data_IF_319767559163
#
_entry.id   IF_319767559163
#
_cell.length_a   1.000
_cell.length_b   1.000
_cell.length_c   1.000
_cell.angle_alpha   90.00
_cell.angle_beta   90.00
_cell.angle_gamma   90.00
#
_symmetry.space_group_name_H-M   'P 1'
#
loop_
_entity.id
_entity.type
_entity.pdbx_description
1 polymer ?
#
# COMPACT_ATOMS: atom_id res chain seq x y z
N UNK A 1 45.84 -27.50 -8.55
CA UNK A 1 44.67 -27.62 -7.46
C UNK A 1 44.82 -26.77 -6.48
N UNK A 2 46.34 -26.26 -6.27
CA UNK A 2 46.08 -24.86 -4.99
C UNK A 2 45.47 -23.61 -5.32
N UNK A 3 46.02 -23.72 -6.23
CA UNK A 3 46.23 -22.15 -6.76
C UNK A 3 44.79 -21.86 -7.48
N UNK A 4 43.64 -23.07 -7.85
CA UNK A 4 42.12 -22.59 -7.83
C UNK A 4 41.30 -22.61 -6.42
N UNK A 5 42.00 -22.99 -5.32
CA UNK A 5 41.35 -22.98 -4.37
C UNK A 5 41.67 -21.48 -3.53
N UNK A 6 42.53 -20.96 -3.50
CA UNK A 6 43.35 -19.45 -3.46
C UNK A 6 42.41 -18.71 -3.88
N UNK A 7 42.20 -18.73 -4.91
CA UNK A 7 41.11 -18.07 -5.80
C UNK A 7 39.97 -17.72 -6.08
N UNK A 8 39.24 -19.02 -5.54
CA UNK A 8 37.90 -19.45 -5.16
C UNK A 8 37.91 -18.23 -3.98
N UNK A 9 38.75 -18.76 -3.00
CA UNK A 9 38.70 -18.38 -1.46
C UNK A 9 38.79 -16.19 -1.46
N UNK A 10 39.63 -16.17 -2.37
CA UNK A 10 39.75 -14.47 -2.66
C UNK A 10 38.63 -14.42 -3.08
N UNK A 11 37.61 -14.66 -4.32
CA UNK A 11 36.44 -14.27 -5.02
C UNK A 11 35.38 -14.58 -3.48
N UNK A 12 35.34 -15.61 -2.28
CA UNK A 12 34.82 -14.98 -1.24
C UNK A 12 34.32 -13.99 -0.32
N UNK A 13 36.29 -13.80 -0.37
CA UNK A 13 36.20 -12.84 0.66
C UNK A 13 36.06 -11.39 -0.05
N UNK A 14 36.05 -10.52 -0.98
CA UNK A 14 35.54 -9.86 -1.12
C UNK A 14 34.36 -9.37 -2.11
N UNK A 15 33.18 -10.13 -1.19
CA UNK A 15 31.99 -9.50 -1.59
C UNK A 15 31.59 -8.61 -1.08
N UNK A 16 31.47 -7.92 -2.03
CA UNK A 16 30.98 -6.23 -1.80
C UNK A 16 29.51 -6.20 -1.31
N UNK A 17 29.13 -6.40 -0.44
CA UNK A 17 27.96 -6.77 0.55
C UNK A 17 27.24 -5.39 0.04
N UNK A 18 26.24 -5.28 -1.00
CA UNK A 18 25.60 -4.40 -1.01
C UNK A 18 24.66 -3.68 0.27
N UNK A 19 24.89 -2.33 0.44
CA UNK A 19 24.15 -2.16 2.06
C UNK A 19 22.75 -1.35 1.31
N UNK A 20 21.85 -1.85 2.13
CA UNK A 20 20.32 -1.53 1.58
C UNK A 20 19.84 -0.62 3.33
N UNK A 21 19.81 0.88 2.80
CA UNK A 21 19.42 1.70 3.87
C UNK A 21 18.02 1.96 3.91
N UNK A 22 16.96 2.24 4.81
CA UNK A 22 15.65 2.91 4.97
C UNK A 22 16.07 4.41 6.14
N UNK A 23 16.06 5.39 5.38
CA UNK A 23 15.90 6.79 6.28
C UNK A 23 14.55 6.91 7.00
N UNK A 24 14.89 7.73 7.73
CA UNK A 24 12.81 8.25 8.39
C UNK A 24 12.50 8.62 7.51
N UNK A 25 11.02 8.69 7.49
CA UNK A 25 10.23 9.32 6.47
C UNK A 25 9.99 10.96 6.67
N UNK A 26 10.02 11.73 6.06
CA UNK A 26 9.82 12.94 6.22
C UNK A 26 8.76 13.47 5.32
N UNK A 27 7.99 13.03 4.51
CA UNK A 27 6.31 13.56 4.51
C UNK A 27 5.49 13.70 5.26
N UNK A 28 4.85 14.62 5.51
CA UNK A 28 4.07 14.90 6.51
C UNK A 28 2.67 14.13 6.46
N UNK A 29 2.82 13.53 8.01
CA UNK A 29 2.11 12.31 8.06
C UNK A 29 1.96 11.07 7.65
N UNK A 30 3.09 10.61 6.76
CA UNK A 30 4.08 8.99 7.08
C UNK A 30 4.03 8.83 7.79
N UNK A 31 3.72 7.47 8.44
CA UNK A 31 4.47 7.11 9.53
C UNK A 31 4.93 5.71 9.56
N UNK A 32 4.72 5.36 8.10
CA UNK A 32 5.49 4.06 7.70
C UNK A 32 6.82 4.25 7.50
N UNK A 33 7.49 2.92 7.76
CA UNK A 33 8.46 2.48 7.45
C UNK A 33 9.47 1.82 6.65
N UNK A 34 9.78 1.87 5.53
CA UNK A 34 10.07 1.12 4.33
C UNK A 34 11.10 -0.25 4.61
N UNK A 35 11.05 -0.49 5.70
CA UNK A 35 11.77 -1.67 6.29
C UNK A 35 11.79 -1.93 8.01
N UNK A 36 11.27 -2.81 7.57
CA UNK A 36 10.89 -3.55 9.04
C UNK A 36 11.89 -4.41 9.86
N UNK A 37 12.06 -4.34 11.09
CA UNK A 37 13.03 -5.76 11.51
C UNK A 37 13.06 -6.94 11.33
N UNK A 38 11.49 -7.07 10.56
CA UNK A 38 11.70 -8.41 9.88
C UNK A 38 11.72 -8.82 8.38
N UNK A 39 11.49 -7.95 8.21
CA UNK A 39 12.09 -7.55 6.49
C UNK A 39 13.43 -7.31 6.25
N UNK A 40 13.97 -6.97 7.03
CA UNK A 40 15.78 -6.55 7.20
C UNK A 40 16.13 -7.85 7.67
N UNK A 41 15.91 -8.84 8.23
CA UNK A 41 16.63 -9.99 8.52
C UNK A 41 16.39 -11.11 7.69
N UNK A 42 15.25 -10.88 6.40
CA UNK A 42 14.96 -11.89 5.09
C UNK A 42 16.13 -11.32 4.03
N UNK A 43 16.30 -9.51 4.20
CA UNK A 43 17.01 -9.08 3.51
C UNK A 43 19.00 -9.41 3.54
N UNK A 44 19.10 -9.90 4.94
CA UNK A 44 19.97 -10.08 5.51
C UNK A 44 20.65 -11.38 5.12
N UNK A 45 19.78 -12.49 5.37
CA UNK A 45 19.97 -14.06 4.30
C UNK A 45 20.02 -13.75 2.77
N UNK A 46 19.54 -12.99 2.27
CA UNK A 46 19.67 -12.93 1.19
C UNK A 46 21.33 -12.42 0.50
N UNK A 47 22.10 -11.95 1.80
CA UNK A 47 23.33 -11.23 1.58
C UNK A 47 23.84 -9.87 1.67
N UNK A 48 22.75 -9.16 1.74
CA UNK A 48 22.87 -7.85 1.95
C UNK A 48 23.03 -7.23 3.85
N UNK A 49 23.58 -5.59 3.77
CA UNK A 49 23.47 -5.30 4.96
C UNK A 49 22.49 -4.35 4.63
N UNK A 50 22.07 -4.69 6.44
CA UNK A 50 21.15 -3.57 6.48
C UNK A 50 21.12 -2.42 7.22
N UNK A 51 21.24 -0.85 7.08
CA UNK A 51 20.78 0.13 8.09
C UNK A 51 19.95 1.05 7.55
N UNK A 52 19.91 1.72 9.19
CA UNK A 52 18.62 2.91 9.42
C UNK A 52 18.93 3.56 10.12
N UNK A 53 18.10 5.18 9.83
CA UNK A 53 18.29 6.29 10.76
C UNK A 53 17.90 5.74 12.09
N UNK A 54 18.18 6.36 12.64
CA UNK A 54 18.03 6.20 14.28
C UNK A 54 16.41 6.97 14.40
N UNK A 55 15.39 6.42 14.76
CA UNK A 55 13.73 6.64 15.13
C UNK A 55 13.02 6.37 14.28
N UNK A 56 13.76 6.03 13.12
CA UNK A 56 13.23 6.06 11.53
C UNK A 56 11.62 5.15 12.01
N UNK A 57 11.88 3.88 12.57
CA UNK A 57 10.74 3.54 12.77
C UNK A 57 9.51 3.05 13.45
N UNK A 58 10.01 4.62 14.93
CA UNK A 58 9.45 4.65 15.81
C UNK A 58 7.71 4.72 15.81
N UNK A 59 7.02 6.10 14.55
CA UNK A 59 5.87 5.89 14.62
C UNK A 59 5.06 4.81 13.73
N UNK A 60 5.96 3.81 13.43
CA UNK A 60 5.59 2.51 13.37
C UNK A 60 5.53 1.77 14.43
N UNK A 61 5.55 1.99 15.58
CA UNK A 61 6.10 0.78 16.69
C UNK A 61 7.14 -0.27 16.35
N UNK A 62 8.24 0.60 15.65
CA UNK A 62 9.69 -0.34 15.78
C UNK A 62 10.65 0.94 16.53
N UNK A 63 10.67 -0.15 17.41
CA UNK A 63 12.35 0.97 18.11
C UNK A 63 13.75 0.77 17.51
N UNK A 64 14.47 1.77 17.69
CA UNK A 64 15.75 1.19 17.77
C UNK A 64 16.48 0.11 18.35
N UNK A 65 15.89 -0.34 19.33
CA UNK A 65 16.63 -1.72 19.92
C UNK A 65 15.94 -2.92 18.76
N UNK A 66 14.33 -3.23 18.64
CA UNK A 66 14.36 -4.56 17.65
C UNK A 66 15.28 -3.91 16.41
N UNK A 67 15.56 -2.96 15.61
CA UNK A 67 16.33 -3.22 14.23
C UNK A 67 17.93 -3.97 14.92
N UNK A 68 18.03 -3.33 16.50
CA UNK A 68 19.70 -4.15 16.36
C UNK A 68 19.78 -5.52 17.06
N UNK A 69 18.46 -5.65 17.64
CA UNK A 69 18.15 -7.36 17.80
C UNK A 69 18.19 -8.14 16.33
N UNK A 70 17.63 -7.42 15.65
CA UNK A 70 17.76 -7.83 13.84
C UNK A 70 18.59 -7.84 13.15
N UNK A 71 19.84 -7.06 13.75
CA UNK A 71 20.94 -7.45 13.24
C UNK A 71 21.52 -5.97 12.18
N UNK A 72 19.75 -4.82 12.07
CA UNK A 72 20.29 -4.26 11.49
C UNK A 72 21.12 -2.18 12.34
N UNK A 73 22.35 -2.21 11.47
CA UNK A 73 22.87 -0.83 11.88
C UNK A 73 22.36 0.16 12.06
N UNK A 74 21.99 0.98 12.96
CA UNK A 74 21.54 2.60 13.37
C UNK A 74 22.71 3.49 12.71
N UNK A 75 22.48 4.73 12.12
CA UNK A 75 22.73 5.59 11.96
C UNK A 75 22.68 7.08 11.90
N UNK A 76 23.01 7.70 12.74
CA UNK A 76 22.43 9.04 13.99
C UNK A 76 21.39 9.89 12.70
N UNK A 77 21.62 9.85 11.39
CA UNK A 77 21.21 10.93 10.70
C UNK A 77 20.58 10.36 9.22
N UNK A 78 19.85 11.25 8.04
CA UNK A 78 19.78 10.73 7.35
C UNK A 78 21.52 11.03 6.11
N UNK A 79 21.70 12.22 6.40
CA UNK A 79 23.40 12.18 5.38
C UNK A 79 24.01 10.85 5.84
N UNK A 80 24.52 10.27 6.90
CA UNK A 80 25.00 9.55 7.04
C UNK A 80 24.70 8.20 6.82
N UNK A 81 23.44 7.87 6.55
CA UNK A 81 22.33 6.30 5.79
C UNK A 81 22.71 6.95 4.43
N UNK A 82 22.28 8.52 3.36
CA UNK A 82 22.46 8.25 2.57
C UNK A 82 23.55 8.29 2.02
N UNK A 83 24.94 9.07 2.33
CA UNK A 83 26.32 8.44 2.28
C UNK A 83 26.77 7.04 2.34
N UNK A 84 26.10 6.37 3.35
CA UNK A 84 26.47 4.81 3.32
C UNK A 84 25.65 3.73 2.31
N UNK A 85 24.50 3.81 2.36
CA UNK A 85 23.88 2.96 1.23
C UNK A 85 24.18 3.59 -0.33
N UNK A 86 24.21 1.52 -0.87
CA UNK A 86 24.22 1.86 -2.08
C UNK A 86 22.26 1.40 -2.47
N UNK A 87 21.34 1.20 -1.94
CA UNK A 87 20.11 1.03 -2.30
C UNK A 87 19.31 2.03 -1.22
N UNK A 88 18.80 2.47 -1.65
CA UNK A 88 18.07 3.24 -0.64
C UNK A 88 16.32 2.66 -0.17
N UNK A 89 15.64 2.67 0.25
CA UNK A 89 13.90 1.97 0.78
C UNK A 89 13.98 3.19 1.11
N UNK A 90 12.72 3.40 0.23
CA UNK A 90 11.40 4.69 1.00
C UNK A 90 10.03 4.20 1.10
N UNK A 91 8.91 4.70 1.29
CA UNK A 91 7.53 4.71 1.19
C UNK A 91 7.34 5.77 0.37
N UNK A 92 7.79 7.06 0.73
CA UNK A 92 7.37 8.13 -0.57
C UNK A 92 8.26 8.45 -0.84
N UNK A 93 8.59 8.85 -2.17
CA UNK A 93 9.02 9.11 -3.24
C UNK A 93 10.60 10.27 -2.50
N UNK A 94 11.81 10.90 -2.95
CA UNK A 94 12.74 11.78 -2.32
C UNK A 94 12.08 12.99 -2.03
N UNK A 95 11.97 13.72 -1.35
CA UNK A 95 11.94 15.03 -0.88
C UNK A 95 12.64 16.05 -1.24
N UNK A 96 12.49 17.63 -1.75
CA UNK A 96 13.41 18.03 -1.91
C UNK A 96 14.80 18.35 -1.70
N UNK A 97 14.44 18.21 0.18
CA UNK A 97 15.54 17.95 1.34
C UNK A 97 16.55 16.91 0.81
N UNK A 98 16.32 16.04 0.46
CA UNK A 98 16.80 14.98 0.60
C UNK A 98 17.24 14.56 -1.55
N UNK A 99 16.80 15.70 -2.04
CA UNK A 99 17.45 15.74 -4.14
C UNK A 99 19.15 15.79 -3.43
N UNK A 100 19.62 16.71 -2.68
CA UNK A 100 21.05 16.83 -2.65
C UNK A 100 21.73 15.98 -1.84
N UNK A 101 21.02 14.76 -1.34
CA UNK A 101 21.31 13.68 -0.60
C UNK A 101 21.87 12.44 -1.57
N UNK A 102 21.17 12.52 -2.19
CA UNK A 102 21.22 11.52 -3.36
C UNK A 102 22.84 11.43 -4.18
N UNK A 103 23.20 10.46 -4.24
CA UNK A 103 24.54 9.67 -4.44
C UNK A 103 23.82 9.36 -6.74
N UNK A 104 25.11 9.64 -7.18
CA UNK A 104 25.17 9.66 -8.63
C UNK A 104 24.89 7.84 -8.66
N UNK A 105 24.60 7.17 -9.31
CA UNK A 105 24.14 6.10 -9.45
C UNK A 105 23.84 5.19 -8.75
N UNK A 106 23.01 5.97 -7.47
CA UNK A 106 22.42 4.97 -6.30
C UNK A 106 21.29 4.55 -6.86
N UNK A 107 20.76 3.19 -6.17
CA UNK A 107 19.67 2.58 -6.41
C UNK A 107 18.31 3.37 -5.22
N UNK A 108 16.93 3.65 -5.91
CA UNK A 108 16.14 3.98 -5.05
C UNK A 108 14.77 3.15 -5.20
N UNK A 109 14.26 2.34 -4.24
CA UNK A 109 12.74 1.69 -4.53
C UNK A 109 12.09 2.51 -3.48
N UNK A 110 10.76 3.09 -4.26
CA UNK A 110 9.99 3.69 -3.28
C UNK A 110 8.94 3.87 -4.14
N UNK A 111 7.44 4.44 -4.11
CA UNK A 111 6.26 5.34 -4.73
C UNK A 111 6.98 6.47 -5.04
N UNK A 112 6.76 6.63 -6.40
CA UNK A 112 7.49 7.49 -7.34
C UNK A 112 6.64 8.59 -8.32
N UNK A 113 4.74 8.01 -8.43
CA UNK A 113 4.25 8.37 -9.17
C UNK A 113 4.59 9.24 -10.54
N UNK A 114 5.24 8.47 -11.28
CA UNK A 114 5.94 9.32 -12.11
C UNK A 114 5.17 9.97 -13.38
N UNK A 115 3.83 9.76 -13.20
CA UNK A 115 3.36 10.63 -14.47
C UNK A 115 2.64 11.96 -13.47
N UNK A 116 2.72 12.29 -12.09
CA UNK A 116 2.33 13.20 -11.44
C UNK A 116 3.88 14.32 -11.20
N UNK A 117 4.84 13.30 -11.41
CA UNK A 117 6.25 13.73 -10.85
C UNK A 117 7.27 14.12 -11.65
N UNK A 118 7.35 14.55 -12.65
CA UNK A 118 7.99 14.68 -13.49
C UNK A 118 9.27 15.66 -12.98
N UNK A 119 9.06 16.57 -12.35
CA UNK A 119 10.33 17.67 -11.67
C UNK A 119 11.18 16.34 -11.05
N UNK A 120 10.45 15.39 -10.36
CA UNK A 120 11.23 14.31 -10.16
C UNK A 120 12.34 13.66 -9.84
N UNK A 121 11.94 13.27 -11.24
CA UNK A 121 12.23 12.28 -12.73
C UNK A 121 13.41 13.28 -13.05
N UNK A 122 13.61 14.18 -13.36
CA UNK A 122 14.66 15.11 -14.09
C UNK A 122 15.62 15.44 -13.23
N UNK A 123 15.42 15.28 -11.77
CA UNK A 123 16.30 15.25 -11.13
C UNK A 123 17.12 14.01 -10.50
N UNK A 124 16.57 12.87 -10.93
CA UNK A 124 17.24 11.78 -10.28
C UNK A 124 17.98 11.02 -11.68
N UNK A 125 17.48 11.58 -12.79
CA UNK A 125 18.09 11.30 -14.33
C UNK A 125 19.42 12.25 -14.21
N UNK A 126 19.26 13.47 -13.80
CA UNK A 126 20.78 14.15 -13.78
C UNK A 126 21.78 13.33 -13.13
N UNK A 127 21.49 12.61 -12.18
CA UNK A 127 22.32 11.63 -10.69
C UNK A 127 22.35 10.33 -11.30
N UNK A 128 21.81 10.28 -12.69
CA UNK A 128 22.10 8.63 -12.90
C UNK A 128 21.18 7.65 -12.11
N UNK A 129 20.48 7.93 -11.29
CA UNK A 129 19.55 7.00 -10.33
C UNK A 129 19.17 6.21 -11.16
N UNK A 130 19.04 5.11 -10.13
CA UNK A 130 18.43 3.62 -10.98
C UNK A 130 16.83 3.27 -10.22
N UNK A 131 15.80 3.75 -10.54
CA UNK A 131 14.48 3.78 -10.13
C UNK A 131 13.77 2.45 -10.16
N UNK A 132 13.26 1.74 -8.82
CA UNK A 132 12.27 0.84 -8.89
C UNK A 132 11.19 1.92 -8.45
N UNK A 133 10.12 2.06 -9.19
CA UNK A 133 8.99 2.54 -8.81
C UNK A 133 7.66 1.80 -8.55
N UNK A 134 7.10 1.84 -7.01
CA UNK A 134 6.65 0.49 -6.68
C UNK A 134 4.99 0.33 -6.84
N UNK A 135 4.91 1.67 -7.50
CA UNK A 135 3.30 2.26 -8.06
C UNK A 135 3.31 1.48 -9.37
N UNK A 136 4.47 1.50 -9.70
CA UNK A 136 4.48 1.00 -11.62
C UNK A 136 4.91 -0.70 -11.79
N UNK A 137 4.69 -1.31 -10.63
CA UNK A 137 4.67 -2.86 -11.04
C UNK A 137 3.10 -3.28 -11.29
N UNK A 138 3.37 -3.95 -12.36
CA UNK A 138 2.29 -4.18 -12.89
C UNK A 138 0.97 -5.54 -12.18
N UNK A 139 -0.17 -5.16 -12.74
CA UNK A 139 -0.89 -5.74 -12.03
C UNK A 139 -1.30 -7.62 -12.35
N UNK A 140 -0.52 -8.77 -12.78
CA UNK A 140 -0.48 -9.82 -12.70
C UNK A 140 -0.13 -11.05 -12.07
N UNK A 141 -0.45 -12.18 -12.09
CA UNK A 141 -0.73 -12.81 -11.02
C UNK A 141 1.02 -13.42 -10.47
N UNK A 142 2.02 -13.14 -11.18
CA UNK A 142 3.71 -13.51 -10.95
C UNK A 142 4.05 -12.27 -10.15
N UNK A 143 3.41 -10.78 -10.27
CA UNK A 143 4.01 -9.64 -9.72
C UNK A 143 2.74 -9.50 -8.19
N UNK A 144 1.75 -10.23 -8.10
CA UNK A 144 0.97 -9.88 -7.03
C UNK A 144 1.32 -9.78 -5.61
N UNK A 145 2.63 -10.63 -5.30
CA UNK A 145 3.10 -10.12 -3.62
C UNK A 145 3.96 -9.30 -3.57
N UNK A 146 4.26 -8.31 -4.79
CA UNK A 146 4.71 -7.06 -4.83
C UNK A 146 3.74 -5.72 -5.11
N UNK A 147 2.66 -6.12 -5.33
CA UNK A 147 1.57 -5.23 -5.65
C UNK A 147 0.90 -4.59 -4.00
N UNK A 148 2.16 -3.55 -3.76
CA UNK A 148 1.82 -3.23 -2.27
C UNK A 148 0.51 -2.02 -2.52
N UNK A 149 0.11 -1.08 -3.43
CA UNK A 149 -1.14 -0.99 -3.77
C UNK A 149 -2.20 -1.36 -3.45
N UNK A 150 -2.26 -2.73 -4.01
CA UNK A 150 -3.79 -3.70 -3.55
C UNK A 150 -3.79 -3.74 -2.07
N UNK A 151 -2.45 -3.96 -1.14
CA UNK A 151 -2.48 -3.94 -0.09
C UNK A 151 -2.89 -3.48 0.40
N UNK A 152 -2.17 -2.10 0.16
CA UNK A 152 -3.04 -0.51 0.87
C UNK A 152 -4.12 -0.29 0.77
N UNK A 153 -5.22 -0.47 -0.62
CA UNK A 153 -6.23 -0.30 -0.77
C UNK A 153 -7.22 -1.35 0.05
N UNK A 154 -6.84 -2.70 0.42
CA UNK A 154 -7.89 -3.49 1.53
C UNK A 154 -7.56 -3.05 2.69
N UNK A 155 -6.42 -2.75 3.50
CA UNK A 155 -6.52 -1.81 4.35
C UNK A 155 -7.44 -0.75 4.47
N UNK A 156 -7.17 0.45 3.40
CA UNK A 156 -7.87 1.10 3.55
C UNK A 156 -9.53 1.15 3.36
N UNK A 157 -9.94 -0.02 3.12
CA UNK A 157 -11.72 -0.57 2.60
C UNK A 157 -11.98 -1.35 4.23
N UNK A 158 -10.85 -1.37 4.87
CA UNK A 158 -11.07 -1.90 6.49
C UNK A 158 -11.15 -0.52 7.14
N UNK A 159 -10.45 0.09 6.95
CA UNK A 159 -10.39 1.72 7.97
C UNK A 159 -11.11 2.41 7.45
N UNK A 160 -11.72 2.20 5.95
CA UNK A 160 -13.17 3.10 5.68
C UNK A 160 -14.40 2.70 7.11
N UNK A 161 -14.92 1.73 7.44
CA UNK A 161 -15.62 0.92 7.98
C UNK A 161 -15.40 1.71 9.71
N UNK A 162 -14.43 1.27 9.44
CA UNK A 162 -13.94 2.20 11.12
C UNK A 162 -13.98 3.14 11.51
N UNK A 163 -13.85 4.19 10.86
CA UNK A 163 -14.10 5.75 10.65
C UNK A 163 -15.71 5.74 9.96
N UNK A 164 -16.69 4.96 9.59
CA UNK A 164 -17.48 5.45 9.45
C UNK A 164 -18.72 4.70 10.92
N UNK A 165 -18.02 4.06 11.52
CA UNK A 165 -18.68 3.27 12.70
C UNK A 165 -17.94 4.53 13.62
N UNK A 166 -17.07 5.25 13.59
CA UNK A 166 -16.79 6.04 15.18
C UNK A 166 -17.56 7.34 14.58
N UNK A 167 -18.28 7.98 13.54
CA UNK A 167 -19.23 8.92 12.96
C UNK A 167 -20.47 8.75 13.19
N UNK A 168 -20.86 7.33 12.70
CA UNK A 168 -22.56 6.96 12.38
C UNK A 168 -23.02 7.32 13.85
N UNK A 169 -22.40 7.62 15.22
CA UNK A 169 -23.77 7.61 16.32
C UNK A 169 -24.67 6.38 16.43
N UNK A 170 -24.48 5.18 15.72
CA UNK A 170 -25.53 4.35 16.43
C UNK A 170 -24.60 3.02 16.08
N UNK A 171 -25.16 1.75 16.72
CA UNK A 171 -24.49 0.49 16.50
C UNK A 171 -24.63 0.05 14.76
N UNK A 172 -23.92 -0.82 14.35
CA UNK A 172 -24.03 -1.40 13.19
C UNK A 172 -24.47 -2.58 12.90
N UNK A 173 -24.61 -3.17 14.48
CA UNK A 173 -25.02 -4.49 14.39
C UNK A 173 -26.72 -4.51 15.05
N UNK A 174 -27.05 -5.42 14.90
CA UNK A 174 -28.92 -4.90 15.73
C UNK A 174 -28.39 -5.11 16.99
N UNK A 175 -29.20 -4.34 17.88
CA UNK A 175 -28.97 -4.59 19.05
C UNK A 175 -30.73 -4.52 20.01
N UNK A 176 -30.82 -5.38 20.82
CA UNK A 176 -32.20 -5.35 21.77
C UNK A 176 -31.45 -5.15 23.03
N UNK A 177 -32.15 -3.71 23.56
CA UNK A 177 -31.67 -2.72 24.99
C UNK A 177 -32.83 -3.00 25.89
N UNK A 178 -32.53 -2.36 27.27
CA UNK A 178 -33.72 -2.17 27.77
C UNK A 178 -35.01 -1.24 27.40
N UNK A 179 -34.70 -0.41 26.59
CA UNK A 179 -35.16 0.56 26.04
C UNK A 179 -36.04 -0.21 24.65
N UNK A 180 -35.90 -1.18 24.14
CA UNK A 180 -36.26 -1.65 22.97
C UNK A 180 -35.38 -2.01 22.29
N UNK A 181 -35.44 -2.54 20.67
CA UNK A 181 -35.21 -2.78 19.46
C UNK A 181 -34.60 -1.93 18.40
N UNK A 182 -33.01 -2.14 18.43
CA UNK A 182 -32.61 -1.15 17.38
C UNK A 182 -31.91 -1.93 16.36
N UNK A 183 -32.42 -1.40 15.21
CA UNK A 183 -32.05 -2.42 13.97
C UNK A 183 -30.90 -2.51 13.12
N UNK A 184 -30.03 -2.69 12.75
CA UNK A 184 -28.64 -2.84 12.31
C UNK A 184 -28.62 -1.57 11.00
N UNK A 185 -27.20 -1.19 11.10
CA UNK A 185 -27.13 0.09 10.18
C UNK A 185 -27.37 -0.70 8.61
N UNK A 186 -27.57 -0.13 7.85
CA UNK A 186 -27.67 -0.10 6.35
C UNK A 186 -26.16 0.80 5.74
N UNK A 187 -25.34 0.19 5.21
CA UNK A 187 -24.49 0.28 4.75
C UNK A 187 -24.12 -0.04 2.83
N UNK A 188 -24.11 1.33 2.52
CA UNK A 188 -24.10 1.06 0.86
C UNK A 188 -22.47 1.46 0.85
N UNK A 189 -21.36 0.20 -0.25
CA UNK A 189 -20.62 0.33 -0.68
C UNK A 189 -20.48 0.52 -2.24
N UNK A 190 -20.23 1.65 -2.49
CA UNK A 190 -20.03 1.92 -3.71
C UNK A 190 -18.78 1.79 -4.61
N UNK A 191 -18.23 0.79 -5.62
CA UNK A 191 -17.05 0.25 -5.66
C UNK A 191 -16.52 -1.26 -5.37
N UNK A 192 -17.07 -2.12 -5.96
CA UNK A 192 -16.16 -3.77 -4.98
C UNK A 192 -14.64 -4.10 -5.87
N UNK A 193 -13.74 -3.37 -5.79
CA UNK A 193 -12.58 -3.41 -6.04
C UNK A 193 -12.41 -3.85 -5.22
N UNK A 194 -10.40 -3.77 -4.78
CA UNK A 194 -9.87 -4.88 -3.27
C UNK A 194 -10.31 -4.02 -1.82
N UNK A 195 -10.84 -2.41 -2.45
CA UNK A 195 -10.90 -1.47 -1.00
C UNK A 195 -12.52 -2.13 -0.93
N UNK A 196 -13.38 -1.83 -1.12
CA UNK A 196 -14.72 -2.47 -1.78
C UNK A 196 -14.82 -3.74 -1.08
N UNK A 197 -14.23 -4.68 -1.56
CA UNK A 197 -14.38 -5.80 -1.07
C UNK A 197 -14.01 -5.85 0.32
N UNK A 198 -13.12 -5.47 1.31
CA UNK A 198 -12.69 -5.31 2.33
C UNK A 198 -13.33 -4.96 3.31
N UNK A 199 -14.40 -3.63 2.61
CA UNK A 199 -14.98 -2.72 3.68
C UNK A 199 -16.61 -3.69 3.52
N UNK A 200 -17.03 -4.24 2.42
CA UNK A 200 -17.85 -5.24 2.43
C UNK A 200 -17.87 -6.26 3.89
N UNK A 201 -16.62 -6.81 4.01
CA UNK A 201 -16.70 -7.91 4.61
C UNK A 201 -16.15 -7.06 6.03
N UNK A 202 -15.98 -6.14 6.08
CA UNK A 202 -15.54 -5.51 7.58
C UNK A 202 -17.04 -5.27 7.89
N UNK A 203 -17.85 -4.17 7.42
CA UNK A 203 -19.09 -4.35 7.55
C UNK A 203 -20.03 -5.33 7.95
N UNK A 204 -20.25 -5.94 7.36
CA UNK A 204 -20.72 -7.48 7.70
C UNK A 204 -20.06 -7.82 9.17
N UNK A 205 -19.27 -8.25 8.79
CA UNK A 205 -18.20 -8.63 10.70
C UNK A 205 -18.92 -7.76 11.64
N UNK A 206 -19.10 -6.55 11.61
CA UNK A 206 -19.49 -5.90 12.35
C UNK A 206 -21.21 -5.62 12.26
N UNK A 207 -21.92 -6.13 11.88
CA UNK A 207 -23.12 -7.11 11.51
C UNK A 207 -23.87 -6.01 10.87
N UNK A 208 -23.22 -5.47 10.31
CA UNK A 208 -24.31 -4.17 9.24
C UNK A 208 -25.08 -5.38 8.10
N UNK A 209 -26.07 -4.16 7.78
CA UNK A 209 -26.66 -4.94 6.32
C UNK A 209 -25.79 -3.80 5.39
N UNK A 210 -25.06 -5.09 4.55
CA UNK A 210 -24.15 -4.57 3.47
C UNK A 210 -25.27 -4.50 1.93
N UNK A 211 -25.27 -3.29 1.35
CA UNK A 211 -25.40 -3.49 0.21
C UNK A 211 -24.05 -2.97 -1.09
N UNK A 212 -24.22 -2.96 -1.82
CA UNK A 212 -22.95 -2.87 -2.63
C UNK A 212 -23.16 -2.52 -3.78
N UNK A 213 -22.60 -1.97 -4.96
CA UNK A 213 -22.76 -1.78 -6.31
C UNK A 213 -21.21 -1.42 -6.79
N UNK A 214 -21.18 -1.93 -8.18
CA UNK A 214 -20.05 -2.09 -8.96
C UNK A 214 -20.42 -1.65 -10.69
N UNK A 215 -19.31 -0.88 -11.35
CA UNK A 215 -20.08 -1.03 -12.56
C UNK A 215 -20.16 -2.40 -13.35
N UNK A 216 -19.05 -3.11 -13.00
CA UNK A 216 -18.55 -4.60 -13.63
C UNK A 216 -19.92 -5.79 -13.29
N UNK A 217 -20.12 -6.24 -14.03
CA UNK A 217 -21.45 -6.95 -13.12
C UNK A 217 -20.85 -8.45 -13.43
N UNK A 218 -19.79 -8.71 -13.66
CA UNK A 218 -18.73 -9.67 -13.20
C UNK A 218 -18.35 -9.99 -11.55
N UNK A 219 -18.42 -8.86 -10.76
CA UNK A 219 -17.92 -8.75 -9.61
C UNK A 219 -19.28 -8.59 -8.40
N UNK A 220 -20.68 -9.58 -9.15
CA UNK A 220 -21.94 -9.43 -8.54
C UNK A 220 -21.38 -11.07 -7.58
N UNK A 221 -21.20 -11.77 -8.04
CA UNK A 221 -20.89 -13.13 -7.34
C UNK A 221 -19.56 -12.91 -6.13
N UNK A 222 -18.91 -11.68 -6.55
CA UNK A 222 -18.21 -11.34 -5.15
C UNK A 222 -19.02 -11.22 -4.15
N UNK A 223 -19.35 -10.07 -4.03
CA UNK A 223 -20.01 -9.12 -3.33
C UNK A 223 -21.48 -10.38 -2.47
N UNK A 224 -21.75 -10.79 -3.31
CA UNK A 224 -23.26 -11.94 -2.77
C UNK A 224 -22.26 -13.26 -1.91
N UNK A 225 -21.42 -13.70 -2.75
CA UNK A 225 -20.30 -14.69 -1.65
C UNK A 225 -19.60 -14.08 -0.30
N UNK A 226 -19.66 -12.41 -0.34
CA UNK A 226 -19.47 -12.36 1.14
C UNK A 226 -20.67 -11.76 1.94
N UNK A 227 -21.58 -12.28 1.10
CA UNK A 227 -23.32 -12.26 1.96
C UNK A 227 -23.76 -10.71 2.01
N UNK A 228 -23.18 -9.97 0.97
CA UNK A 228 -23.78 -8.37 0.68
C UNK A 228 -24.78 -8.71 -0.70
N UNK A 229 -26.10 -7.44 -0.60
CA UNK A 229 -27.01 -7.51 -1.90
C UNK A 229 -26.02 -6.66 -3.21
N UNK A 230 -25.94 -7.08 -3.70
CA UNK A 230 -25.95 -6.85 -5.62
C UNK A 230 -26.66 -5.65 -6.02
N UNK A 231 -26.32 -4.46 -6.28
CA UNK A 231 -27.62 -3.82 -6.29
C UNK A 231 -27.16 -2.92 -8.20
N UNK A 232 -27.98 -3.91 -8.92
CA UNK A 232 -28.01 -4.01 -9.99
C UNK A 232 -28.80 -2.76 -11.10
N UNK A 233 -27.78 -1.95 -11.74
CA UNK A 233 -28.31 -1.13 -12.83
C UNK A 233 -28.61 -1.46 -13.73
N UNK A 234 -29.93 -1.39 -13.85
CA UNK A 234 -30.47 -1.90 -15.71
C UNK A 234 -30.24 -0.68 -16.63
N UNK A 235 -29.18 -1.30 -16.93
CA UNK A 235 -28.49 -0.46 -18.19
C UNK A 235 -27.08 -1.28 -19.02
N UNK A 236 -27.62 -1.81 -20.18
CA UNK A 236 -26.83 -1.80 -21.25
C UNK A 236 -25.56 -1.41 -21.42
N UNK A 237 -24.60 -1.71 -20.20
CA UNK A 237 -22.98 -0.79 -21.13
C UNK A 237 -21.98 -1.85 -19.89
N UNK A 238 -21.19 -2.76 -21.04
CA UNK A 238 -19.98 -2.80 -20.59
C UNK A 238 -18.80 -2.15 -20.10
N UNK A 239 -19.01 -2.10 -18.67
CA UNK A 239 -18.02 -1.35 -17.54
C UNK A 239 -16.72 -1.76 -17.38
N UNK A 240 -16.53 -3.14 -18.16
CA UNK A 240 -14.88 -3.46 -18.10
C UNK A 240 -14.09 -2.92 -19.16
N UNK A 241 -12.84 -2.81 -17.95
CA UNK A 241 -12.11 -1.72 -18.61
C UNK A 241 -10.68 -3.00 -18.77
N UNK A 242 -9.48 -2.29 -18.91
CA UNK A 242 -8.00 -2.54 -19.20
C UNK A 242 -7.42 -2.75 -17.70
N UNK A 243 -6.72 -3.95 -17.38
CA UNK A 243 -6.17 -4.11 -16.06
C UNK A 243 -7.14 -4.51 -14.79
N UNK A 244 -8.59 -4.50 -14.99
CA UNK A 244 -9.62 -4.52 -13.89
C UNK A 244 -10.08 -3.31 -13.56
N UNK A 245 -10.11 -2.22 -14.45
CA UNK A 245 -10.57 -0.74 -13.96
C UNK A 245 -11.68 -0.89 -15.06
N UNK A 246 -12.71 0.43 -14.43
CA UNK A 246 -13.87 0.29 -15.19
C UNK A 246 -13.59 1.14 -16.17
N UNK A 247 -14.34 1.76 -17.33
CA UNK A 247 -14.64 2.55 -18.37
C UNK A 247 -15.31 3.54 -17.87
N UNK A 248 -14.63 4.64 -18.57
CA UNK A 248 -15.27 6.06 -18.31
C UNK A 248 -16.70 6.18 -18.56
N UNK A 249 -17.72 6.45 -17.77
CA UNK A 249 -18.74 6.09 -17.95
C UNK A 249 -19.84 7.12 -18.80
N UNK A 250 -20.57 6.71 -19.13
CA UNK A 250 -21.43 7.86 -20.12
C UNK A 250 -22.79 8.53 -19.14
N UNK A 251 -22.95 9.59 -20.10
CA UNK A 251 -23.63 10.84 -18.85
C UNK A 251 -25.14 10.12 -18.82
N UNK A 252 -25.57 9.42 -19.30
CA UNK A 252 -26.59 8.50 -19.10
C UNK A 252 -26.77 7.52 -18.03
N UNK A 253 -25.56 6.65 -17.94
CA UNK A 253 -25.28 5.63 -17.27
C UNK A 253 -25.03 6.51 -15.81
N UNK A 254 -24.22 7.44 -15.76
CA UNK A 254 -23.93 8.74 -14.37
C UNK A 254 -25.68 8.95 -13.54
N UNK A 255 -26.43 8.94 -14.77
CA UNK A 255 -27.79 9.43 -14.65
C UNK A 255 -28.16 8.71 -13.89
N UNK A 256 -28.52 7.57 -14.35
CA UNK A 256 -29.28 6.60 -13.50
C UNK A 256 -28.55 5.82 -12.53
N UNK A 257 -27.14 5.80 -12.63
CA UNK A 257 -26.42 5.24 -11.19
C UNK A 257 -26.94 6.21 -9.72
N UNK A 258 -26.87 7.32 -10.56
CA UNK A 258 -27.70 8.71 -8.91
C UNK A 258 -28.79 8.37 -8.39
N UNK A 259 -29.73 7.66 -9.57
CA UNK A 259 -30.67 7.69 -9.27
C UNK A 259 -31.02 6.50 -8.09
N UNK A 260 -30.10 5.43 -8.54
CA UNK A 260 -30.08 3.87 -8.10
C UNK A 260 -29.36 4.89 -6.47
N UNK A 261 -28.70 5.66 -6.43
CA UNK A 261 -28.16 5.53 -5.14
C UNK A 261 -29.27 6.54 -4.05
N UNK A 262 -29.78 7.86 -4.67
CA UNK A 262 -30.46 8.41 -4.26
C UNK A 262 -31.93 7.50 -3.49
N UNK A 263 -32.36 6.53 -4.09
CA UNK A 263 -32.95 5.77 -3.44
C UNK A 263 -32.61 4.84 -2.40
N UNK A 264 -31.56 4.48 -1.96
CA UNK A 264 -30.60 4.09 -0.83
C UNK A 264 -30.68 5.30 -0.27
N UNK A 265 -30.74 6.26 -0.28
CA UNK A 265 -30.15 7.27 0.61
C UNK A 265 -31.00 7.50 2.02
N UNK A 266 -32.32 7.24 1.47
CA UNK A 266 -33.33 7.66 2.62
C UNK A 266 -32.87 6.47 3.88
N UNK A 267 -32.60 5.24 3.43
CA UNK A 267 -32.19 4.59 4.93
C UNK A 267 -31.02 4.88 5.44
#
# INVERSE_FOLDING_TARGET
HVLFRRQRQMCIRDRFYMIIGAPKEIFKGENRVAMTPESSKQLQKLGYKCVLESNAGANANFSDKDYKDAGVKIVKNADQLWKEADIILKVRGPEKTELSKIKVNQHIISFIWPGQNKPLLENLKKKKVTVQAMDMIPRISRAQKMDALSSMANIAGYRAIIEAGNQFGRFFTGQITAAGKVPPAKILVIGAGVAGLAAIGTAQSMGAIVRAFDVRPEVAEQIESMGAEFLMLDFEADGTGEGGYAKPASKEFIKKEMELFREQAPE
#
